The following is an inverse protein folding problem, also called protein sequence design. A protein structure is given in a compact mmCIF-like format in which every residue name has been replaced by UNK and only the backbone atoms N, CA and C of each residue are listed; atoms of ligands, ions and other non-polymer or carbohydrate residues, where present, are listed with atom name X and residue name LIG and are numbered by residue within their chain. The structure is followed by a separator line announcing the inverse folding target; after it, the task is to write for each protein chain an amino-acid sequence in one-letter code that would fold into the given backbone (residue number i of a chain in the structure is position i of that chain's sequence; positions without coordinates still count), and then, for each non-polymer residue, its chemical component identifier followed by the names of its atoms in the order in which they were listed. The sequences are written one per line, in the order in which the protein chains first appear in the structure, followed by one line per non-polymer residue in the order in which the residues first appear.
data_IF_420288636383
#
_entry.id   IF_420288636383
#
_cell.length_a   1.000
_cell.length_b   1.000
_cell.length_c   1.000
_cell.angle_alpha   90.00
_cell.angle_beta   90.00
_cell.angle_gamma   90.00
#
_symmetry.space_group_name_H-M   'P 1'
#
loop_
_entity.id
_entity.type
_entity.pdbx_description
1 polymer ?
#
# COMPACT_ATOMS: atom_id res chain seq x y z
N UNK A 1 5.32 14.71 -4.82
CA UNK A 1 3.95 15.25 -4.74
C UNK A 1 2.77 14.34 -4.67
N UNK A 2 1.46 14.45 -4.32
CA UNK A 2 0.83 13.87 -4.23
C UNK A 2 0.55 13.10 -5.67
N UNK A 3 0.36 13.52 -6.99
CA UNK A 3 0.56 12.95 -8.32
C UNK A 3 1.94 11.70 -8.13
N UNK A 4 2.97 12.37 -7.94
CA UNK A 4 3.90 11.27 -7.70
C UNK A 4 3.53 10.11 -6.89
N UNK A 5 2.94 10.27 -5.82
CA UNK A 5 2.57 9.33 -4.94
C UNK A 5 1.60 8.28 -5.75
N UNK A 6 0.52 8.65 -5.88
CA UNK A 6 -0.73 8.03 -6.73
C UNK A 6 0.09 6.94 -7.95
N UNK A 7 0.95 7.63 -8.80
CA UNK A 7 1.55 7.14 -9.62
C UNK A 7 2.69 6.04 -9.16
N UNK A 8 3.52 5.82 -8.61
CA UNK A 8 3.86 5.04 -7.77
C UNK A 8 3.53 3.76 -6.84
N UNK A 9 2.22 3.92 -6.70
CA UNK A 9 1.43 3.13 -6.24
C UNK A 9 0.79 2.59 -7.36
N UNK A 10 0.16 3.20 -8.16
CA UNK A 10 -0.08 2.59 -9.23
C UNK A 10 0.68 1.80 -9.96
N UNK A 11 1.64 2.64 -10.52
CA UNK A 11 2.86 1.08 -11.27
C UNK A 11 3.17 -0.05 -9.91
N UNK A 12 3.14 0.19 -9.01
CA UNK A 12 3.29 -1.14 -8.03
C UNK A 12 2.54 -1.85 -8.21
N UNK A 13 1.28 -1.31 -7.92
CA UNK A 13 0.24 -2.39 -8.34
C UNK A 13 -0.04 -3.00 -9.38
N UNK A 14 0.00 -2.31 -10.77
CA UNK A 14 0.00 -2.88 -11.66
C UNK A 14 1.58 -3.90 -12.02
N UNK A 15 2.48 -3.79 -12.01
CA UNK A 15 3.97 -4.48 -11.49
C UNK A 15 3.66 -5.69 -11.07
N UNK A 16 2.92 -5.97 -9.68
CA UNK A 16 2.44 -6.95 -9.04
C UNK A 16 1.52 -7.62 -9.16
N UNK A 17 0.27 -7.19 -9.60
CA UNK A 17 -0.87 -7.94 -9.50
C UNK A 17 -1.01 -8.03 -11.15
N UNK A 18 -0.41 -7.13 -11.62
CA UNK A 18 -0.90 -7.60 -13.28
C UNK A 18 -1.44 -6.15 -13.91
N UNK A 19 -1.13 -5.32 -15.30
CA UNK A 19 -1.68 -5.03 -16.39
C UNK A 19 -3.04 -4.05 -16.04
N UNK A 20 -3.90 -5.08 -15.32
CA UNK A 20 -5.58 -5.29 -15.79
C UNK A 20 -5.95 -4.55 -14.32
N UNK A 21 -5.16 -4.15 -13.39
CA UNK A 21 -5.31 -4.05 -11.83
C UNK A 21 -6.10 -3.02 -12.05
N UNK A 22 -7.28 -2.66 -11.21
CA UNK A 22 -8.39 -1.33 -10.85
C UNK A 22 -7.98 -0.82 -9.69
N UNK A 23 -7.49 0.33 -9.14
CA UNK A 23 -7.38 0.88 -8.08
C UNK A 23 -7.80 1.92 -7.95
N UNK A 24 -7.86 2.47 -6.43
CA UNK A 24 -8.61 3.69 -6.45
C UNK A 24 -7.84 4.61 -4.71
N UNK A 25 -7.81 5.66 -5.11
CA UNK A 25 -7.66 5.96 -3.90
C UNK A 25 -8.79 6.82 -3.02
N UNK A 26 -9.02 6.52 -1.90
CA UNK A 26 -10.17 7.71 -1.20
C UNK A 26 -9.17 8.26 -0.05
N UNK A 27 -9.61 9.12 0.75
CA UNK A 27 -9.54 10.54 1.40
C UNK A 27 -9.68 9.16 3.06
N UNK A 28 -8.27 10.15 3.53
CA UNK A 28 -8.46 9.07 5.05
C UNK A 28 -7.39 9.74 5.80
N UNK A 29 -6.88 9.68 7.41
CA UNK A 29 -6.54 10.07 8.05
C UNK A 29 -5.43 9.15 8.57
N UNK A 30 -3.75 9.64 8.75
CA UNK A 30 -3.15 9.06 9.38
C UNK A 30 -2.63 10.08 10.06
N UNK A 31 -1.81 10.50 11.49
CA UNK A 31 -1.17 11.48 12.13
C UNK A 31 -0.32 11.82 11.35
N UNK A 32 0.81 11.35 10.97
CA UNK A 32 2.13 11.43 10.08
C UNK A 32 2.17 11.76 8.58
N UNK A 33 0.94 11.82 8.03
CA UNK A 33 0.37 12.14 6.93
C UNK A 33 -0.98 13.14 6.37
N UNK A 34 -0.11 14.77 5.56
CA UNK A 34 -1.44 15.60 5.43
C UNK A 34 -1.36 15.79 4.15
N UNK A 35 -2.11 15.49 2.82
CA UNK A 35 -3.36 14.72 2.98
C UNK A 35 -3.30 13.37 3.09
N UNK A 36 -3.78 12.64 3.37
CA UNK A 36 -3.93 11.12 3.74
C UNK A 36 -4.94 10.59 2.75
N UNK A 37 -4.73 9.13 2.29
CA UNK A 37 -5.53 8.65 0.87
C UNK A 37 -5.04 6.65 1.86
N UNK A 38 -6.13 5.72 1.45
CA UNK A 38 -6.02 4.85 1.44
C UNK A 38 -5.98 4.53 0.30
N UNK A 39 -5.77 3.11 -0.13
CA UNK A 39 -5.14 2.44 -1.42
C UNK A 39 -5.97 1.63 -1.47
N UNK A 40 -7.34 0.97 -2.20
CA UNK A 40 -7.58 0.16 -2.53
C UNK A 40 -7.50 -0.53 -3.91
N UNK A 41 -8.07 -2.10 -4.18
CA UNK A 41 -8.02 -2.79 -5.67
C UNK A 41 -9.20 -3.69 -5.92
N UNK A 42 -9.66 -3.39 -7.09
CA UNK A 42 -10.37 -4.28 -6.88
C UNK A 42 -10.69 -5.79 -7.18
N UNK A 43 -11.33 -6.20 -6.83
CA UNK A 43 -11.47 -7.77 -6.91
C UNK A 43 -13.09 -8.13 -6.56
N UNK A 44 -13.17 -9.11 -7.59
CA UNK A 44 -14.31 -9.71 -8.31
C UNK A 44 -15.05 -8.31 -8.17
N UNK A 45 -16.47 -7.83 -7.11
CA UNK A 45 -17.65 -6.80 -7.94
C UNK A 45 -16.98 -5.95 -6.42
N UNK A 46 -16.37 -6.10 -5.62
CA UNK A 46 -16.13 -5.41 -4.02
C UNK A 46 -14.65 -4.78 -4.39
N UNK A 47 -14.46 -3.93 -3.31
CA UNK A 47 -13.22 -2.87 -3.40
C UNK A 47 -12.21 -3.72 -1.66
N UNK A 48 -11.14 -3.78 -2.10
CA UNK A 48 -10.42 -4.43 -0.88
C UNK A 48 -9.04 -3.24 -0.60
N UNK A 49 -8.84 -2.68 0.65
CA UNK A 49 -7.94 -2.64 1.10
C UNK A 49 -6.38 -2.64 0.97
N UNK A 50 -5.27 -2.47 0.53
CA UNK A 50 -4.30 -2.50 0.30
C UNK A 50 -3.14 -2.15 1.20
N UNK A 51 -3.66 -0.77 1.46
CA UNK A 51 -2.76 0.05 2.64
C UNK A 51 -3.41 1.33 2.91
N UNK A 52 -2.88 2.09 3.60
CA UNK A 52 -2.44 3.56 3.95
C UNK A 52 -1.64 4.15 2.78
N UNK A 53 -1.71 5.25 2.63
CA UNK A 53 -0.77 6.27 1.86
C UNK A 53 -1.13 7.92 2.31
N UNK A 54 0.22 8.73 2.03
CA UNK A 54 -0.08 10.38 2.29
C UNK A 54 1.43 10.84 1.91
N UNK A 55 0.95 12.49 1.87
CA UNK A 55 2.21 13.48 2.05
C UNK A 55 2.54 13.61 3.48
N UNK A 56 4.08 13.45 3.98
CA UNK A 56 4.47 13.35 5.05
C UNK A 56 4.14 14.71 5.52
N UNK A 57 3.62 14.31 6.93
CA UNK A 57 3.05 15.38 7.80
C UNK A 57 4.22 16.82 8.13
N UNK A 58 3.84 17.55 8.11
CA UNK A 58 5.27 18.81 8.65
C UNK A 58 6.29 18.64 9.87
N UNK A 59 5.19 18.25 10.43
CA UNK A 59 5.38 18.37 11.50
C UNK A 59 6.06 16.59 11.84
N UNK A 60 6.16 15.97 11.33
CA UNK A 60 7.01 14.50 11.05
C UNK A 60 8.50 14.86 10.58
N UNK A 61 8.10 15.99 9.65
CA UNK A 61 9.73 16.27 8.83
C UNK A 61 10.77 17.02 9.96
N UNK A 62 10.07 18.41 10.75
CA UNK A 62 10.67 18.87 11.68
C UNK A 62 11.16 17.91 12.42
N UNK A 63 10.26 16.76 13.12
CA UNK A 63 10.59 16.26 14.14
C UNK A 63 11.86 15.12 13.96
N UNK A 64 12.37 15.40 12.44
CA UNK A 64 13.54 14.30 12.07
C UNK A 64 14.35 15.40 11.33
N UNK A 65 14.30 16.74 11.78
CA UNK A 65 15.52 17.74 11.37
C UNK A 65 15.30 18.63 9.80
N UNK A 66 14.48 18.39 9.33
CA UNK A 66 13.82 18.12 7.76
C UNK A 66 13.57 19.85 7.61
N UNK A 67 13.51 20.72 6.70
CA UNK A 67 12.88 22.01 7.02
C UNK A 67 11.70 21.85 5.68
N UNK A 68 10.33 21.96 6.02
CA UNK A 68 9.26 21.18 5.19
C UNK A 68 9.16 22.54 3.91
N UNK A 69 9.64 23.86 4.52
CA UNK A 69 9.65 24.28 3.05
C UNK A 69 10.56 24.27 1.49
N UNK A 70 11.71 23.44 2.61
CA UNK A 70 12.72 23.19 1.39
C UNK A 70 12.67 21.21 0.56
N UNK A 71 11.50 20.51 1.73
CA UNK A 71 11.85 19.02 1.34
C UNK A 71 10.34 19.07 1.70
N UNK A 72 9.75 17.82 0.69
CA UNK A 72 8.49 17.44 1.06
C UNK A 72 8.49 16.06 0.18
N UNK A 73 7.88 15.00 1.04
CA UNK A 73 7.59 13.61 0.69
C UNK A 73 6.69 12.66 1.01
N UNK A 74 6.31 11.47 0.45
CA UNK A 74 5.58 11.21 0.83
C UNK A 74 5.66 9.30 1.50
N UNK A 75 4.73 8.67 2.10
CA UNK A 75 5.01 7.55 2.46
C UNK A 75 3.80 6.77 2.12
N UNK A 76 4.18 5.81 2.44
CA UNK A 76 3.05 4.05 2.09
C UNK A 76 3.57 2.74 3.10
N UNK A 77 2.38 2.45 3.81
CA UNK A 77 2.52 1.10 4.46
C UNK A 77 1.44 0.36 3.35
N UNK A 78 1.85 -1.06 3.06
CA UNK A 78 1.18 -1.81 2.92
C UNK A 78 1.04 -3.23 3.06
N UNK A 79 0.29 -4.16 3.27
CA UNK A 79 -0.02 -5.53 3.48
C UNK A 79 0.87 -6.60 3.35
N UNK A 80 2.02 -7.00 3.24
CA UNK A 80 2.95 -8.23 2.31
C UNK A 80 1.62 -9.07 2.58
N UNK A 81 1.60 -9.38 3.42
CA UNK A 81 0.43 -10.78 3.15
C UNK A 81 -0.79 -10.38 2.45
N UNK A 82 -1.28 -9.42 2.14
CA UNK A 82 -2.29 -9.01 1.51
C UNK A 82 -1.89 -9.12 0.11
N UNK A 83 -1.14 -8.65 -0.51
CA UNK A 83 -0.69 -8.69 -1.88
C UNK A 83 -0.08 -10.04 -2.49
N UNK A 84 0.38 -10.75 -1.39
CA UNK A 84 0.79 -12.20 -1.60
C UNK A 84 -0.61 -12.97 -1.50
N UNK A 85 -0.87 -13.19 -0.79
CA UNK A 85 -2.20 -13.44 -1.00
C UNK A 85 -3.40 -13.07 -2.52
N UNK A 86 -3.03 -12.11 -2.66
CA UNK A 86 -3.96 -12.04 -4.31
C UNK A 86 -3.17 -12.34 -5.35
N UNK A 87 -1.70 -11.85 -4.96
CA UNK A 87 -0.98 -12.45 -6.45
C UNK A 87 -1.05 -13.90 -6.31
N UNK A 88 -0.46 -15.25 -5.01
CA UNK A 88 -1.01 -16.22 -5.42
C UNK A 88 -2.57 -17.34 -5.12
N UNK A 89 -3.41 -16.32 -5.16
CA UNK A 89 -4.76 -17.17 -4.88
C UNK A 89 -4.88 -17.35 -3.31
N UNK A 90 -3.97 -17.24 -2.39
CA UNK A 90 -4.20 -17.71 -0.88
C UNK A 90 -5.45 -17.20 -0.64
N UNK A 91 -5.97 -18.15 0.20
CA UNK A 91 -7.41 -17.71 0.84
C UNK A 91 -7.33 -17.62 2.09
N UNK A 92 -6.44 -18.08 2.75
CA UNK A 92 -6.09 -18.12 4.18
C UNK A 92 -5.01 -17.79 4.96
N UNK A 93 -4.52 -16.67 5.27
CA UNK A 93 -3.30 -15.87 5.94
C UNK A 93 -2.75 -16.86 6.73
N UNK A 94 -3.26 -17.68 7.76
CA UNK A 94 -3.03 -18.74 8.84
C UNK A 94 -1.86 -19.68 8.35
N UNK A 95 -1.60 -19.34 6.33
CA UNK A 95 -1.03 -20.89 5.88
C UNK A 95 0.48 -20.29 5.79
N UNK A 96 0.52 -18.73 6.03
CA UNK A 96 2.17 -17.77 6.23
C UNK A 96 2.53 -17.95 7.67
N UNK A 97 1.83 -18.52 8.53
CA UNK A 97 2.08 -19.08 10.01
C UNK A 97 2.35 -20.69 10.25
N UNK A 98 2.06 -21.02 9.64
CA UNK A 98 1.76 -22.32 9.85
C UNK A 98 2.92 -23.54 9.26
N UNK A 99 3.64 -22.27 8.69
CA UNK A 99 4.89 -23.36 8.01
C UNK A 99 4.95 -24.57 7.82
N UNK A 100 3.47 -24.82 6.93
CA UNK A 100 3.37 -26.33 6.75
C UNK A 100 4.45 -26.59 5.06
N UNK A 101 4.93 -27.72 5.39
CA UNK A 101 6.12 -28.00 3.96
C UNK A 101 5.34 -27.74 2.80
N UNK A 102 4.07 -29.02 2.32
CA UNK A 102 3.42 -28.87 1.63
C UNK A 102 2.79 -27.82 1.00
N UNK A 103 2.34 -26.40 1.63
CA UNK A 103 2.31 -25.26 1.24
C UNK A 103 3.35 -24.51 0.72
N UNK A 104 4.36 -24.34 1.35
CA UNK A 104 5.69 -24.15 1.19
C UNK A 104 6.55 -24.47 -0.08
N UNK A 105 5.85 -25.54 -0.31
CA UNK A 105 6.74 -26.05 -1.64
C UNK A 105 6.03 -25.39 -3.34
N UNK A 106 4.60 -24.71 -3.10
CA UNK A 106 4.37 -24.64 -3.94
C UNK A 106 4.72 -23.30 -4.84
N UNK A 107 5.41 -22.35 -4.41
CA UNK A 107 6.52 -21.10 -4.41
C UNK A 107 7.93 -21.29 -4.38
#
# INVERSE_FOLDING_TARGET
TMSSLKTVLRLFAASYLGEGTIVRFRPSFFPFTEPSVEFDARRGTGWLELGGAGMVDPNVLKACGYDPEQVSGFAFGLGIARFCMMRHGINDIRHFYDNELRFLKQF
#
